data_IF_468460164904
#
_entry.id   IF_468460164904
#
_cell.length_a   1.000
_cell.length_b   1.000
_cell.length_c   1.000
_cell.angle_alpha   90.00
_cell.angle_beta   90.00
_cell.angle_gamma   90.00
#
_symmetry.space_group_name_H-M   'P 1'
#
loop_
_entity.id
_entity.type
_entity.pdbx_description
1 polymer ?
#
# COMPACT_ATOMS: atom_id res chain seq x y z
N UNK A 1 -20.61 -7.48 6.96
CA UNK A 1 -19.70 -6.84 5.81
C UNK A 1 -19.07 -8.05 4.86
N UNK A 2 -19.65 -8.28 3.48
CA UNK A 2 -18.70 -9.60 3.09
C UNK A 2 -17.58 -9.59 2.18
N UNK A 3 -17.00 -9.98 2.03
CA UNK A 3 -16.01 -9.82 1.66
C UNK A 3 -15.82 -10.44 0.33
N UNK A 4 -15.25 -9.20 -1.01
CA UNK A 4 -15.35 -9.21 -2.93
C UNK A 4 -14.03 -9.87 -2.81
N UNK A 5 -13.82 -10.85 -2.57
CA UNK A 5 -12.69 -11.86 -3.00
C UNK A 5 -12.32 -11.31 -4.44
N UNK A 6 -12.99 -11.05 -5.57
CA UNK A 6 -12.57 -10.36 -6.80
C UNK A 6 -11.90 -9.15 -6.31
N UNK A 7 -12.38 -7.81 -5.87
CA UNK A 7 -12.00 -6.81 -5.28
C UNK A 7 -10.53 -6.78 -4.35
N UNK A 8 -10.66 -7.68 -3.67
CA UNK A 8 -9.54 -8.41 -2.68
C UNK A 8 -8.34 -8.80 -3.37
N UNK A 9 -8.52 -9.39 -4.48
CA UNK A 9 -7.17 -9.53 -5.26
C UNK A 9 -6.77 -8.99 -6.29
N UNK A 10 -7.20 -8.43 -6.55
CA UNK A 10 -7.02 -7.27 -7.81
C UNK A 10 -6.51 -5.56 -6.58
N UNK A 11 -6.68 -5.72 -5.15
CA UNK A 11 -6.21 -4.40 -4.22
C UNK A 11 -4.66 -5.67 -3.96
N UNK A 12 -4.87 -6.66 -3.75
CA UNK A 12 -3.26 -7.26 -3.51
C UNK A 12 -2.63 -7.26 -4.82
N UNK A 13 -2.92 -7.09 -6.10
CA UNK A 13 -2.61 -6.89 -6.95
C UNK A 13 -2.06 -5.30 -7.17
N UNK A 14 -2.69 -4.29 -6.91
CA UNK A 14 -2.44 -3.15 -6.18
C UNK A 14 -1.07 -2.83 -5.22
N UNK A 15 -1.71 -3.67 -3.89
CA UNK A 15 -0.24 -3.35 -3.28
C UNK A 15 0.83 -3.96 -3.60
N UNK A 16 1.21 -5.41 -3.96
CA UNK A 16 2.29 -5.73 -4.87
C UNK A 16 2.95 -4.59 -5.69
N UNK A 17 2.37 -4.11 -6.48
CA UNK A 17 2.79 -3.23 -7.80
C UNK A 17 3.00 -2.08 -6.71
N UNK A 18 2.65 -1.37 -5.68
CA UNK A 18 2.89 -0.50 -5.29
C UNK A 18 4.40 -0.85 -4.21
N UNK A 19 4.23 -2.04 -3.67
CA UNK A 19 5.47 -2.38 -2.90
C UNK A 19 6.85 -2.35 -4.22
N UNK A 20 6.53 -2.87 -5.40
CA UNK A 20 7.88 -2.93 -6.63
C UNK A 20 7.94 -1.56 -7.23
N UNK A 21 7.39 -0.94 -7.04
CA UNK A 21 7.65 0.91 -6.69
C UNK A 21 8.95 1.27 -5.53
N UNK A 22 8.09 1.11 -4.54
CA UNK A 22 9.06 1.21 -3.41
C UNK A 22 10.36 1.04 -3.31
N UNK A 23 10.90 -0.48 -3.64
CA UNK A 23 11.50 -1.34 -3.87
C UNK A 23 12.34 -0.81 -4.95
N UNK A 24 11.95 -0.10 -6.58
CA UNK A 24 12.97 0.13 -7.07
C UNK A 24 13.49 1.84 -7.30
N UNK A 25 12.66 2.34 -6.21
CA UNK A 25 13.18 3.84 -5.74
C UNK A 25 14.36 3.92 -4.66
N UNK A 26 14.03 3.29 -3.83
CA UNK A 26 15.08 2.97 -2.63
C UNK A 26 16.80 3.21 -3.10
N UNK A 27 17.02 2.51 -3.98
CA UNK A 27 18.33 3.53 -4.10
C UNK A 27 18.72 4.82 -4.33
N UNK A 28 17.55 5.42 -4.42
CA UNK A 28 17.55 7.12 -4.91
C UNK A 28 17.39 7.77 -3.61
N UNK A 29 16.36 7.11 -2.85
CA UNK A 29 16.15 7.94 -1.77
C UNK A 29 17.14 7.83 -0.65
N UNK A 30 17.71 6.34 -0.76
CA UNK A 30 19.02 6.15 0.21
C UNK A 30 19.95 7.36 0.34
N UNK A 31 20.45 7.71 -1.05
CA UNK A 31 21.05 8.97 -1.61
C UNK A 31 20.19 10.22 -1.23
N UNK A 32 19.10 10.60 -1.45
CA UNK A 32 18.53 11.56 -1.51
C UNK A 32 18.75 11.39 0.54
N UNK A 33 17.92 10.93 1.48
CA UNK A 33 18.26 11.31 2.68
C UNK A 33 19.31 10.92 3.15
N UNK A 34 20.41 10.40 2.54
CA UNK A 34 21.58 10.21 3.52
C UNK A 34 21.55 9.20 4.14
N UNK A 35 20.46 8.21 4.12
CA UNK A 35 20.40 7.11 4.99
C UNK A 35 20.42 5.36 4.31
N UNK A 36 21.23 4.73 4.62
CA UNK A 36 21.75 3.71 4.05
C UNK A 36 20.84 2.09 4.43
N UNK A 37 19.65 2.56 4.75
CA UNK A 37 18.44 1.81 5.10
C UNK A 37 17.51 0.98 3.82
N UNK A 38 17.02 -0.19 3.68
CA UNK A 38 16.52 -0.92 2.88
C UNK A 38 15.73 -1.94 3.66
N UNK A 39 14.35 -1.73 2.86
CA UNK A 39 13.31 -2.50 3.35
C UNK A 39 13.49 -4.18 3.07
N UNK A 40 13.82 -4.15 1.75
CA UNK A 40 13.90 -5.29 1.10
C UNK A 40 15.16 -6.31 2.02
N UNK A 41 16.32 -5.57 2.40
CA UNK A 41 17.68 -5.91 2.81
C UNK A 41 16.75 -6.53 5.00
N UNK A 42 16.08 -5.54 4.69
CA UNK A 42 15.66 -5.85 6.41
C UNK A 42 15.19 -7.34 6.29
N UNK A 43 13.99 -7.49 5.82
CA UNK A 43 12.96 -8.11 5.67
C UNK A 43 13.60 -9.76 4.75
N UNK A 44 14.92 -9.70 4.17
CA UNK A 44 15.61 -10.92 3.26
C UNK A 44 16.12 -10.84 4.60
N UNK A 45 17.17 -10.27 4.98
CA UNK A 45 18.01 -10.62 6.16
C UNK A 45 17.42 -10.83 7.41
N UNK A 46 16.42 -10.81 7.86
CA UNK A 46 15.22 -11.53 8.80
C UNK A 46 15.08 -13.01 8.70
N UNK A 47 14.75 -13.64 7.18
CA UNK A 47 14.36 -14.98 6.78
C UNK A 47 15.86 -15.33 6.67
N UNK A 48 16.93 -15.00 6.22
CA UNK A 48 18.28 -15.45 5.87
C UNK A 48 19.44 -14.88 5.73
N UNK A 49 20.72 -15.16 6.15
CA UNK A 49 21.88 -14.19 6.59
C UNK A 49 22.43 -14.84 4.70
N UNK A 50 22.42 -15.78 3.95
CA UNK A 50 22.91 -16.45 2.99
C UNK A 50 22.62 -15.60 1.74
N UNK A 51 23.70 -15.84 0.72
CA UNK A 51 23.25 -15.86 -0.73
C UNK A 51 21.25 -15.14 -1.31
N UNK A 52 21.17 -16.13 -0.48
CA UNK A 52 19.69 -15.93 -0.83
C UNK A 52 19.02 -14.10 -0.10
N UNK A 53 18.88 -14.01 0.50
CA UNK A 53 18.44 -12.89 1.18
C UNK A 53 17.87 -11.44 0.12
N UNK A 54 18.67 -11.15 -1.25
CA UNK A 54 17.63 -10.39 -1.52
C UNK A 54 16.99 -10.96 -2.39
N UNK A 55 16.45 -12.32 -2.87
CA UNK A 55 15.47 -13.00 -3.06
C UNK A 55 13.88 -13.14 -1.94
N UNK A 56 14.60 -13.51 -1.23
CA UNK A 56 13.60 -13.76 0.12
C UNK A 56 13.15 -12.06 0.27
N UNK A 57 13.73 -11.43 0.43
CA UNK A 57 13.04 -9.65 0.95
C UNK A 57 12.52 -9.45 -0.14
N UNK A 58 13.09 -9.41 -1.37
CA UNK A 58 11.95 -9.13 -2.59
C UNK A 58 10.58 -9.79 -2.18
N UNK A 59 10.76 -11.07 -1.75
CA UNK A 59 9.40 -12.00 -1.72
C UNK A 59 8.42 -11.59 -0.56
N UNK A 60 8.93 -11.06 0.69
CA UNK A 60 8.31 -10.64 1.95
C UNK A 60 8.18 -9.21 1.61
N UNK A 61 8.44 -8.59 1.11
CA UNK A 61 8.07 -7.19 0.66
C UNK A 61 7.08 -7.37 -0.39
N UNK A 62 6.97 -7.66 -1.55
CA UNK A 62 6.14 -7.43 -2.19
C UNK A 62 4.62 -8.40 -1.71
N UNK A 63 4.80 -9.48 -0.86
CA UNK A 63 3.72 -10.39 -0.66
C UNK A 63 3.37 -9.18 0.98
N UNK A 64 4.30 -8.16 1.62
CA UNK A 64 3.65 -7.35 2.71
C UNK A 64 2.48 -6.30 2.06
N UNK A 65 2.91 -5.79 0.63
CA UNK A 65 2.43 -4.64 -0.24
C UNK A 65 1.21 -5.32 -0.61
N UNK A 66 0.97 -7.25 -1.01
CA UNK A 66 -0.02 -7.78 -1.38
C UNK A 66 -0.77 -7.69 -0.62
N UNK A 67 -0.41 -8.33 1.29
CA UNK A 67 -1.69 -8.10 2.30
C UNK A 67 -2.34 -6.93 2.53
N UNK A 68 -1.50 -6.26 2.82
CA UNK A 68 -2.13 -4.38 2.59
C UNK A 68 -2.95 -4.00 1.77
N UNK A 69 -2.58 -4.06 0.78
CA UNK A 69 -3.29 -3.90 -0.16
C UNK A 69 -4.70 -4.52 -0.54
N UNK A 70 -4.64 -5.43 -0.49
CA UNK A 70 -6.07 -6.41 0.02
C UNK A 70 -6.81 -6.40 1.31
N UNK A 71 -6.52 -5.82 2.18
CA UNK A 71 -7.16 -5.07 3.23
C UNK A 71 -7.44 -3.49 2.89
N UNK A 72 -6.72 -2.85 2.42
CA UNK A 72 -6.80 -1.59 1.69
C UNK A 72 -7.99 -1.54 0.66
N UNK A 73 -8.18 -2.45 -0.20
CA UNK A 73 -9.24 -2.54 -1.37
C UNK A 73 -10.62 -3.05 -0.03
N UNK A 74 -10.91 -3.55 0.59
CA UNK A 74 -11.83 -3.49 1.44
C UNK A 74 -12.24 -2.96 2.32
N UNK A 75 -11.53 -1.67 2.87
CA UNK A 75 -11.08 -0.42 4.15
C UNK A 75 -11.90 0.39 3.64
N UNK A 76 -11.02 1.03 1.78
CA UNK A 76 -11.39 1.83 1.29
C UNK A 76 -12.36 2.68 1.05
N UNK A 77 -13.72 1.91 0.74
CA UNK A 77 -15.04 2.36 0.07
C UNK A 77 -15.62 3.07 1.53
N UNK A 78 -15.56 2.39 3.12
CA UNK A 78 -15.52 3.19 3.55
C UNK A 78 -15.21 4.18 4.57
N UNK A 79 -13.81 4.56 4.21
CA UNK A 79 -13.19 5.68 4.77
C UNK A 79 -13.89 6.75 3.92
N UNK A 80 -14.06 8.24 4.38
CA UNK A 80 -14.68 9.07 4.19
C UNK A 80 -13.66 10.36 3.65
N UNK A 81 -13.09 10.34 2.81
CA UNK A 81 -12.07 11.13 2.44
C UNK A 81 -12.45 11.02 0.84
N UNK A 82 -11.61 12.13 0.18
CA UNK A 82 -11.38 11.81 -1.25
C UNK A 82 -10.91 10.60 -1.97
N UNK A 83 -10.72 10.66 -2.87
CA UNK A 83 -10.48 9.09 -3.55
C UNK A 83 -8.84 8.59 -3.67
N UNK A 84 -8.59 10.08 -4.10
CA UNK A 84 -7.09 10.45 -4.21
C UNK A 84 -6.44 10.49 -2.96
N UNK A 85 -6.67 11.21 -1.68
CA UNK A 85 -6.33 11.03 -0.41
C UNK A 85 -6.16 9.91 0.69
N UNK A 86 -7.09 8.90 -0.31
CA UNK A 86 -7.05 7.19 0.70
C UNK A 86 -6.15 6.72 0.62
N UNK A 87 -5.06 6.70 -0.58
CA UNK A 87 -3.87 5.68 -0.49
C UNK A 87 -2.86 6.22 0.46
N UNK A 88 -2.63 7.66 0.04
CA UNK A 88 -1.68 8.68 1.20
C UNK A 88 -2.40 7.98 2.43
N UNK A 89 -3.54 8.16 2.93
CA UNK A 89 -3.55 8.59 4.75
C UNK A 89 -3.21 7.06 5.16
N UNK A 90 -3.87 5.94 4.13
CA UNK A 90 -3.52 4.69 4.45
C UNK A 90 -1.74 4.21 4.71
N UNK A 91 -1.23 4.37 3.74
CA UNK A 91 0.27 4.42 3.89
C UNK A 91 0.91 5.33 5.25
N UNK A 92 0.31 6.51 5.45
CA UNK A 92 0.90 6.82 6.73
C UNK A 92 -0.05 6.57 7.87
N UNK A 93 -1.10 5.81 8.08
CA UNK A 93 -1.89 5.26 9.01
C UNK A 93 -0.40 4.05 9.45
N UNK A 94 -0.33 3.21 8.79
CA UNK A 94 1.13 2.20 8.43
C UNK A 94 2.17 2.25 9.11
N UNK A 95 2.55 3.83 8.17
CA UNK A 95 4.04 4.28 9.00
C UNK A 95 4.09 4.54 10.07
N UNK A 96 2.99 5.29 10.47
CA UNK A 96 2.71 6.28 12.34
C UNK A 96 2.60 4.76 12.77
N UNK A 97 1.89 3.50 12.74
CA UNK A 97 1.50 2.46 13.32
C UNK A 97 2.78 1.70 13.79
N UNK A 98 3.36 1.36 12.56
CA UNK A 98 4.78 0.35 12.15
C UNK A 98 6.28 1.40 12.71
N UNK A 99 6.23 2.66 12.87
CA UNK A 99 7.29 3.54 13.40
C UNK A 99 7.72 2.86 14.81
N UNK A 100 7.05 2.90 15.64
CA UNK A 100 7.99 2.50 16.76
C UNK A 100 8.87 1.05 16.99
N UNK A 101 8.28 0.22 16.08
CA UNK A 101 9.04 -1.11 15.85
C UNK A 101 10.17 -1.32 15.95
N UNK A 102 10.87 -0.22 14.99
CA UNK A 102 11.97 -0.21 14.59
C UNK A 102 13.20 0.07 15.57
N UNK A 103 12.78 0.03 16.84
CA UNK A 103 13.15 0.22 17.73
C UNK A 103 14.14 -1.19 18.18
N UNK A 104 13.14 -2.09 17.57
CA UNK A 104 12.87 -3.62 18.18
C UNK A 104 14.32 -4.37 17.25
N UNK A 105 14.58 -3.29 16.22
CA UNK A 105 15.47 -4.34 14.96
C UNK A 105 16.74 -4.09 15.68
N UNK A 106 16.96 -3.59 16.59
CA UNK A 106 18.54 -3.32 17.34
C UNK A 106 18.56 -4.34 18.37
N UNK A 107 17.59 -5.12 18.70
CA UNK A 107 16.97 -6.38 19.46
C UNK A 107 16.93 -7.40 19.10
N UNK A 108 16.34 -7.45 18.43
CA UNK A 108 15.86 -8.94 17.74
C UNK A 108 16.06 -9.32 16.22
N UNK A 109 16.63 -8.67 15.82
CA UNK A 109 17.09 -8.87 14.20
C UNK A 109 18.47 -9.66 14.28
N UNK A 110 18.51 -10.62 13.73
CA UNK A 110 19.44 -11.52 12.95
C UNK A 110 20.67 -10.68 12.52
N UNK A 111 20.49 -9.93 11.58
CA UNK A 111 21.63 -8.86 11.28
C UNK A 111 21.38 -7.39 12.05
N UNK A 112 21.22 -7.25 13.00
CA UNK A 112 20.94 -6.18 12.99
C UNK A 112 22.09 -5.00 13.20
N UNK A 113 23.24 -5.69 13.54
CA UNK A 113 24.26 -4.85 12.70
C UNK A 113 24.52 -4.64 11.66
N UNK A 114 24.29 -4.77 10.54
CA UNK A 114 23.90 -4.57 8.82
C UNK A 114 23.53 -2.98 9.04
N UNK A 115 22.79 -2.39 10.17
CA UNK A 115 21.80 -1.49 9.75
C UNK A 115 22.31 -0.03 10.30
N UNK A 116 21.76 1.20 10.11
CA UNK A 116 21.78 2.05 10.96
C UNK A 116 20.72 2.04 12.05
N UNK A 117 21.21 3.06 13.28
CA UNK A 117 20.15 3.09 14.40
C UNK A 117 19.35 4.22 13.75
N UNK A 118 17.79 3.51 13.50
CA UNK A 118 16.52 4.34 12.69
C UNK A 118 15.81 4.90 13.99
N UNK A 119 15.69 4.78 15.30
CA UNK A 119 14.85 5.50 16.12
C UNK A 119 15.43 6.87 16.72
N UNK A 120 15.22 7.35 16.23
CA UNK A 120 15.81 8.71 17.09
C UNK A 120 16.41 9.56 15.76
N UNK A 121 16.38 9.48 14.60
CA UNK A 121 16.96 9.62 13.20
C UNK A 121 16.06 10.36 12.63
N UNK A 122 15.76 11.75 12.65
CA UNK A 122 14.66 12.50 11.84
C UNK A 122 14.78 11.96 10.46
N UNK A 123 16.06 11.90 9.62
CA UNK A 123 16.25 11.71 8.64
C UNK A 123 15.89 10.26 7.94
N UNK A 124 15.61 9.07 8.78
CA UNK A 124 15.19 7.72 8.68
C UNK A 124 13.87 7.93 8.68
N UNK A 125 13.42 9.03 9.56
CA UNK A 125 11.74 9.13 9.78
C UNK A 125 11.00 9.49 8.76
N UNK A 126 12.32 10.88 7.60
CA UNK A 126 11.38 11.30 6.99
C UNK A 126 11.35 10.36 5.71
N UNK A 127 12.76 9.57 5.40
CA UNK A 127 13.27 8.95 4.48
C UNK A 127 11.67 7.57 4.72
N UNK A 128 11.57 6.74 5.35
CA UNK A 128 10.29 6.09 5.63
C UNK A 128 8.74 6.76 5.50
N UNK A 129 8.70 8.28 5.79
CA UNK A 129 7.65 8.75 5.77
C UNK A 129 7.47 8.76 3.93
N UNK A 130 8.35 9.42 3.57
CA UNK A 130 8.55 9.36 1.68
C UNK A 130 7.80 8.10 1.11
N UNK A 131 8.77 7.03 1.35
CA UNK A 131 8.35 5.71 1.00
C UNK A 131 7.05 5.16 1.48
N UNK A 132 6.20 5.64 2.65
CA UNK A 132 5.08 5.27 3.07
C UNK A 132 3.63 6.28 2.23
N UNK A 133 4.31 7.68 1.77
CA UNK A 133 3.34 8.46 1.01
C UNK A 133 3.83 8.23 -0.56
N UNK A 134 4.68 7.55 -0.86
CA UNK A 134 4.80 6.95 -2.34
C UNK A 134 4.29 5.36 -2.77
N UNK A 135 4.14 4.74 -1.52
CA UNK A 135 3.34 3.66 -1.77
C UNK A 135 1.79 3.61 -1.46
N UNK A 136 1.21 4.51 -0.31
CA UNK A 136 0.11 5.11 -0.37
C UNK A 136 -1.02 5.33 -1.83
N UNK A 137 0.55 6.25 -2.35
CA UNK A 137 -0.57 7.04 -3.06
C UNK A 137 -0.41 5.88 -4.50
N UNK A 138 0.65 5.49 -5.26
CA UNK A 138 0.71 4.04 -5.67
C UNK A 138 -0.29 3.18 -5.76
N UNK A 139 -0.33 2.74 -4.78
CA UNK A 139 -2.02 1.77 -3.97
C UNK A 139 -3.06 2.28 -4.93
N UNK A 140 -3.44 3.46 -4.02
CA UNK A 140 -4.88 4.58 -3.92
C UNK A 140 -4.79 4.39 -5.61
N UNK A 141 -4.09 4.70 -6.66
CA UNK A 141 -4.18 4.88 -8.04
C UNK A 141 -4.60 3.39 -8.18
N UNK A 142 -3.26 2.26 -8.13
CA UNK A 142 -3.54 1.11 -8.87
C UNK A 142 -4.70 0.41 -8.32
N UNK A 143 -5.42 0.72 -7.27
CA UNK A 143 -6.21 -0.24 -6.50
C UNK A 143 -7.95 0.42 -7.43
N UNK A 144 -8.00 1.84 -7.35
CA UNK A 144 -8.92 2.44 -8.27
C UNK A 144 -8.86 2.32 -9.41
N UNK A 145 -8.02 1.83 -10.29
CA UNK A 145 -7.94 1.54 -11.96
C UNK A 145 -8.66 -0.28 -12.25
N UNK A 146 -7.90 -0.77 -10.65
CA UNK A 146 -8.01 -2.32 -10.80
C UNK A 146 -9.56 -2.32 -10.50
N UNK A 147 -10.33 -1.80 -9.56
CA UNK A 147 -11.57 -1.85 -9.10
C UNK A 147 -12.51 -0.62 -9.72
N UNK A 148 -12.36 -0.31 -10.36
CA UNK A 148 -13.34 0.99 -10.86
C UNK A 148 -14.68 1.04 -10.45
N UNK A 149 -15.18 2.05 -10.02
CA UNK A 149 -16.65 2.02 -9.18
C UNK A 149 -17.71 1.58 -10.88
N UNK A 150 -18.63 0.64 -9.97
CA UNK A 150 -20.06 0.04 -11.19
C UNK A 150 -20.56 1.67 -11.57
N UNK A 151 -20.64 1.47 -13.55
CA UNK A 151 -21.21 2.59 -13.68
C UNK A 151 -22.17 2.77 -12.85
N UNK A 152 -22.64 4.31 -12.78
CA UNK A 152 -23.89 4.81 -12.49
C UNK A 152 -25.05 4.06 -13.19
N UNK A 153 -25.80 3.92 -12.79
CA UNK A 153 -27.02 3.23 -13.64
C UNK A 153 -27.59 4.45 -14.18
N UNK A 154 -27.70 3.76 -15.48
CA UNK A 154 -28.16 4.78 -16.74
C UNK A 154 -29.51 4.95 -16.09
N UNK A 155 -30.07 6.29 -15.96
CA UNK A 155 -31.28 6.53 -15.74
C UNK A 155 -32.34 6.20 -16.49
N UNK A 156 -32.70 5.11 -16.77
CA UNK A 156 -34.02 4.40 -17.19
C UNK A 156 -34.98 5.75 -18.00
N UNK A 157 -34.87 5.71 -18.82
CA UNK A 157 -35.72 6.34 -19.80
C UNK A 157 -37.09 7.11 -19.29
N UNK A 158 -37.53 7.69 -18.60
CA UNK A 158 -38.62 8.24 -17.88
C UNK A 158 -39.75 7.35 -19.00
N UNK A 159 -40.58 6.46 -18.32
CA UNK A 159 -41.48 6.05 -19.04
C UNK A 159 -42.44 6.80 -19.11
N UNK A 160 -42.87 7.22 -20.59
CA UNK A 160 -43.88 7.76 -21.27
C UNK A 160 -44.94 8.06 -20.21
N UNK A 161 -45.86 8.93 -20.04
CA UNK A 161 -47.42 8.67 -19.34
C UNK A 161 -47.90 8.15 -20.42
N UNK A 162 -48.73 6.73 -20.08
CA UNK A 162 -49.96 5.85 -21.34
C UNK A 162 -50.74 7.06 -21.24
N UNK A 163 -51.06 7.91 -22.15
CA UNK A 163 -52.01 8.73 -22.77
C UNK A 163 -53.00 7.31 -22.74
N UNK A 164 -53.96 8.49 -21.80
CA UNK A 164 -55.28 8.56 -21.20
C UNK A 164 -56.16 8.51 -22.77
N UNK A 165 -56.54 7.15 -23.42
CA UNK A 165 -57.22 6.94 -24.46
C UNK A 165 -58.41 5.77 -23.85
N UNK A 166 -59.33 6.37 -23.57
CA UNK A 166 -60.22 6.03 -23.37
C UNK A 166 -61.97 6.84 -22.77
N UNK A 167 -61.95 8.04 -23.45
CA UNK A 167 -63.35 8.43 -23.84
C UNK A 167 -64.34 8.47 -25.13
N UNK A 168 -64.91 7.40 -25.35
CA UNK A 168 -65.81 7.49 -26.10
C UNK A 168 -66.65 6.43 -25.77
#
# INVERSE_FOLDING_TARGET
MAIDLKRTARGALAGAIAAGVWAIQQPIDKRLFGVPYDDVELLGKFATRGRAWPLAGTAMHLLNGALFGALYANVAPYVPLPAWAKGPAAGMAEHLASWPGVRMIGKIHPAAGDFPPLWGDHMAFAQATWRHLLFGLVLGEAERALNPPAPAASEAPARAPADAASAR
#
